data_IF_937240261660
#
_entry.id   IF_937240261660
#
_cell.length_a   1.000
_cell.length_b   1.000
_cell.length_c   1.000
_cell.angle_alpha   90.00
_cell.angle_beta   90.00
_cell.angle_gamma   90.00
#
_symmetry.space_group_name_H-M   'P 1'
#
loop_
_entity.id
_entity.type
_entity.pdbx_description
1 polymer ?
#
# COMPACT_ATOMS: atom_id res chain seq x y z
N UNK A 1 7.78 4.56 10.74
CA UNK A 1 8.62 4.35 9.17
C UNK A 1 8.14 2.45 9.02
N UNK A 2 7.57 2.09 7.65
CA UNK A 2 6.94 0.49 8.01
C UNK A 2 7.63 0.35 6.70
N UNK A 3 7.55 -0.76 6.39
CA UNK A 3 8.31 -1.46 5.18
C UNK A 3 7.21 -1.86 4.25
N UNK A 4 7.37 -1.33 3.26
CA UNK A 4 6.13 -1.66 2.03
C UNK A 4 6.66 -2.23 0.73
N UNK A 5 5.83 -3.45 0.70
CA UNK A 5 5.73 -4.22 -0.62
C UNK A 5 4.64 -3.70 -1.32
N UNK A 6 4.66 -2.91 -2.77
CA UNK A 6 3.50 -3.09 -3.75
C UNK A 6 3.66 -3.75 -5.07
N UNK A 7 2.99 -4.54 -5.26
CA UNK A 7 2.81 -5.51 -6.51
C UNK A 7 1.33 -5.26 -7.54
N UNK A 8 1.17 -5.35 -8.93
CA UNK A 8 0.35 -4.86 -9.49
C UNK A 8 -0.40 -5.94 -9.82
N UNK A 9 -1.51 -6.01 -10.23
CA UNK A 9 -2.29 -7.55 -10.66
C UNK A 9 -1.61 -8.43 -11.15
N UNK A 10 -0.62 -8.59 -12.09
CA UNK A 10 0.07 -9.21 -12.96
C UNK A 10 1.46 -10.34 -11.98
N UNK A 11 1.23 -9.62 -10.83
CA UNK A 11 2.24 -9.83 -9.80
C UNK A 11 4.03 -9.14 -10.02
N UNK A 12 3.55 -8.00 -10.76
CA UNK A 12 4.78 -7.17 -11.32
C UNK A 12 5.36 -6.72 -9.89
N UNK A 13 6.30 -5.99 -9.01
CA UNK A 13 6.64 -6.03 -8.01
C UNK A 13 6.91 -4.28 -8.25
N UNK A 14 6.06 -3.48 -8.27
CA UNK A 14 6.07 -1.86 -7.79
C UNK A 14 7.09 -1.33 -7.34
N UNK A 15 6.83 -1.68 -5.81
CA UNK A 15 7.80 -1.02 -4.76
C UNK A 15 7.80 -1.80 -3.66
N UNK A 16 9.39 -1.94 -3.36
CA UNK A 16 9.88 -2.21 -2.05
C UNK A 16 10.72 -1.02 -1.47
N UNK A 17 10.71 -0.87 -0.03
CA UNK A 17 11.40 -0.08 0.98
C UNK A 17 10.57 0.06 2.04
N UNK A 18 11.40 1.57 2.63
CA UNK A 18 10.80 1.90 3.92
C UNK A 18 9.76 3.46 3.59
N UNK A 19 8.31 3.11 4.07
CA UNK A 19 7.55 3.98 3.83
C UNK A 19 7.87 5.50 4.69
N UNK A 20 8.54 6.74 3.62
CA UNK A 20 8.73 7.76 4.50
C UNK A 20 7.88 8.85 4.58
N UNK A 21 7.05 9.47 5.83
CA UNK A 21 6.17 10.56 5.51
C UNK A 21 6.29 12.06 4.97
N UNK A 22 7.46 12.08 4.40
CA UNK A 22 8.41 13.11 4.33
C UNK A 22 8.04 12.77 2.55
N UNK A 23 7.84 11.59 1.98
CA UNK A 23 8.42 11.11 0.96
C UNK A 23 6.79 10.53 0.08
N UNK A 24 6.46 10.72 -1.20
CA UNK A 24 5.76 10.23 -2.03
C UNK A 24 6.50 9.17 -2.82
N UNK A 25 5.80 8.09 -3.20
CA UNK A 25 5.98 6.97 -4.32
C UNK A 25 5.12 7.05 -5.02
N UNK A 26 5.37 6.84 -6.19
CA UNK A 26 5.06 7.25 -7.55
C UNK A 26 4.83 5.61 -7.86
N UNK A 27 3.92 4.44 -8.50
CA UNK A 27 3.85 3.55 -9.21
C UNK A 27 2.60 3.66 -10.07
N UNK A 28 3.14 3.06 -10.87
CA UNK A 28 2.42 2.27 -12.59
C UNK A 28 2.31 1.54 -12.44
N UNK A 29 1.66 0.72 -13.29
CA UNK A 29 1.11 -0.77 -13.01
C UNK A 29 -0.48 -1.36 -13.57
N UNK A 30 -0.62 -2.52 -13.18
CA UNK A 30 -2.52 -2.57 -13.81
C UNK A 30 -2.79 -2.68 -12.51
N UNK A 31 -3.97 -2.82 -12.09
CA UNK A 31 -5.44 -2.43 -10.73
C UNK A 31 -5.67 -4.19 -10.62
N UNK A 32 -5.68 -4.67 -9.76
CA UNK A 32 -5.65 -3.80 -8.04
C UNK A 32 -4.29 -3.94 -7.97
N UNK A 33 -3.98 -3.03 -6.92
CA UNK A 33 -2.55 -2.80 -6.73
C UNK A 33 -3.03 -3.68 -4.88
N UNK A 34 -1.78 -4.87 -4.88
CA UNK A 34 -1.64 -5.40 -3.63
C UNK A 34 -0.51 -4.74 -2.80
N UNK A 35 -0.85 -4.36 -1.60
CA UNK A 35 -0.24 -4.00 -0.70
C UNK A 35 0.07 -4.69 0.79
N UNK A 36 0.97 -4.50 1.42
CA UNK A 36 2.09 -5.12 2.22
C UNK A 36 2.65 -4.03 3.08
N UNK A 37 2.05 -4.04 4.47
CA UNK A 37 2.93 -2.96 5.45
C UNK A 37 3.28 -3.86 6.33
N UNK A 38 4.66 -3.99 6.83
CA UNK A 38 5.37 -4.89 7.79
C UNK A 38 5.17 -4.36 9.18
N UNK A 39 4.93 -3.52 9.25
CA UNK A 39 5.03 -2.38 11.03
C UNK A 39 3.46 -1.51 10.93
N UNK A 40 2.54 -2.46 10.34
CA UNK A 40 1.38 -1.69 9.68
C UNK A 40 0.32 -1.10 11.79
N UNK A 41 1.00 -1.35 12.40
CA UNK A 41 1.07 -0.87 14.09
C UNK A 41 1.39 0.93 14.02
N UNK A 42 2.56 1.01 13.66
CA UNK A 42 2.91 2.37 13.46
C UNK A 42 2.20 3.28 12.29
N UNK A 43 1.67 2.38 11.13
CA UNK A 43 0.57 3.59 10.23
C UNK A 43 -0.19 4.06 11.14
N UNK A 44 0.25 5.92 10.62
CA UNK A 44 -0.80 6.53 11.07
C UNK A 44 -2.17 6.90 10.29
N UNK A 45 -1.82 7.20 8.58
CA UNK A 45 -2.47 7.38 7.53
C UNK A 45 -2.28 6.76 6.05
N UNK A 46 -2.59 6.55 5.15
CA UNK A 46 -1.86 6.84 3.57
C UNK A 46 -3.01 7.44 2.96
N UNK A 47 -2.03 8.08 1.97
CA UNK A 47 -2.85 8.52 1.23
C UNK A 47 -2.62 8.18 -0.45
N UNK A 48 -4.00 7.95 -1.20
CA UNK A 48 -3.90 7.30 -2.49
C UNK A 48 -4.13 8.16 -3.39
N UNK A 49 -3.17 9.07 -4.38
CA UNK A 49 -3.76 9.79 -5.67
C UNK A 49 -3.99 11.49 -4.83
N UNK A 50 -3.46 11.60 -3.11
CA UNK A 50 -3.71 13.16 -3.05
C UNK A 50 -4.59 12.71 -1.57
N UNK A 51 -5.73 11.89 -1.88
CA UNK A 51 -6.27 11.06 -0.91
C UNK A 51 -6.31 10.53 -0.23
N UNK A 52 -6.70 10.69 1.33
CA UNK A 52 -6.84 9.80 2.68
C UNK A 52 -7.44 8.07 2.41
N UNK A 53 -6.80 7.46 2.16
CA UNK A 53 -7.44 6.20 2.04
C UNK A 53 -7.55 5.25 3.22
N UNK A 54 -9.18 4.83 3.15
CA UNK A 54 -9.32 3.97 4.29
C UNK A 54 -9.54 2.31 3.34
N UNK A 55 -8.67 2.02 4.61
CA UNK A 55 -8.40 0.73 4.37
C UNK A 55 -9.40 -0.24 4.49
N UNK A 56 -10.25 -1.05 3.40
CA UNK A 56 -10.66 -2.06 3.62
C UNK A 56 -10.29 -3.30 3.26
N UNK A 57 -11.17 -4.87 3.99
CA UNK A 57 -11.13 -5.78 4.25
C UNK A 57 -9.24 -6.35 4.46
N UNK A 58 -8.58 -5.64 5.42
CA UNK A 58 -7.29 -6.01 5.76
C UNK A 58 -6.77 -7.39 6.40
N UNK A 59 -6.30 -8.46 5.28
CA UNK A 59 -5.63 -9.46 6.28
C UNK A 59 -4.06 -9.34 7.06
N UNK A 60 -4.94 -9.59 8.69
CA UNK A 60 -3.19 -9.12 9.43
C UNK A 60 -2.89 -10.35 9.60
N UNK A 61 -1.77 -10.32 9.67
CA UNK A 61 -0.92 -11.12 10.86
C UNK A 61 0.58 -10.81 11.42
N UNK A 62 -0.12 -10.77 12.58
CA UNK A 62 0.97 -10.05 13.82
C UNK A 62 1.13 -8.40 13.34
N UNK A 63 2.23 -7.60 13.22
CA UNK A 63 2.26 -6.17 12.69
C UNK A 63 2.15 -6.44 11.08
N UNK A 64 2.14 -7.53 10.08
CA UNK A 64 2.16 -7.25 9.04
C UNK A 64 0.47 -7.36 8.53
N UNK A 65 0.03 -6.10 7.84
CA UNK A 65 -1.13 -5.89 7.23
C UNK A 65 -0.86 -5.79 5.59
N UNK A 66 -1.74 -6.49 4.88
CA UNK A 66 -2.02 -6.87 3.67
C UNK A 66 -3.44 -6.05 3.08
N UNK A 67 -3.81 -5.68 2.13
CA UNK A 67 -4.61 -5.44 1.95
C UNK A 67 -4.39 -4.99 -0.10
N UNK A 68 -5.92 -4.50 -0.69
CA UNK A 68 -6.03 -3.99 -2.22
C UNK A 68 -6.18 -2.92 -2.51
N UNK A 69 -5.25 -1.80 -2.86
CA UNK A 69 -6.08 -0.82 -3.50
C UNK A 69 -6.72 -0.68 -5.13
N UNK A 70 -7.95 -0.62 -4.93
CA UNK A 70 -8.40 -0.87 -6.77
C UNK A 70 -8.01 0.78 -6.99
N UNK A 71 -7.72 0.52 -8.15
CA UNK A 71 -7.36 1.46 -9.28
C UNK A 71 -9.00 2.15 -9.49
N UNK A 72 -8.89 3.62 -9.91
CA UNK A 72 -9.83 4.65 -9.59
C UNK A 72 -10.91 3.50 -10.72
N UNK A 73 -12.34 3.68 -9.70
CA UNK A 73 -13.44 3.29 -10.04
C UNK A 73 -14.10 4.34 -10.91
N UNK A 74 -13.88 4.77 -11.78
CA UNK A 74 -14.30 6.07 -11.54
C UNK A 74 -16.24 6.09 -11.60
#
# INVERSE_FOLDING_TARGET
LCWTEIFDSNGERLFFGLGDPQKNVSVNGTAPFDVMLGAADNLQSIQVDGEEYTITNPIRRGEVMRFQVLGDLL
#
